data_IF_278532182024
#
_entry.id   IF_278532182024
#
_cell.length_a   1.000
_cell.length_b   1.000
_cell.length_c   1.000
_cell.angle_alpha   90.00
_cell.angle_beta   90.00
_cell.angle_gamma   90.00
#
_symmetry.space_group_name_H-M   'P 1'
#
loop_
_entity.id
_entity.type
_entity.pdbx_description
1 polymer ?
#
# COMPACT_ATOMS: atom_id res chain seq x y z
N UNK A 1 6.35 19.02 -2.74
CA UNK A 1 5.84 17.57 -3.83
C UNK A 1 4.54 16.42 -2.58
N UNK A 2 3.88 16.55 -3.40
CA UNK A 2 2.64 15.67 -3.20
C UNK A 2 2.82 14.08 -3.04
N UNK A 3 2.98 13.05 -1.86
CA UNK A 3 3.59 11.94 -2.14
C UNK A 3 2.16 11.31 -2.45
N UNK A 4 2.36 10.28 -3.22
CA UNK A 4 0.91 9.32 -3.23
C UNK A 4 0.44 8.34 -2.24
N UNK A 5 1.65 8.43 -1.08
CA UNK A 5 1.40 7.45 -0.12
C UNK A 5 0.22 7.87 0.62
N UNK A 6 -0.57 9.38 0.61
CA UNK A 6 -1.73 9.49 1.46
C UNK A 6 -2.99 8.93 0.76
N UNK A 7 -3.28 9.12 -0.65
CA UNK A 7 -4.43 8.67 -1.16
C UNK A 7 -3.86 6.91 -1.17
N UNK A 8 -2.75 6.14 -1.30
CA UNK A 8 -2.66 5.20 -1.67
C UNK A 8 -2.71 4.30 -0.16
N UNK A 9 -2.51 4.85 1.05
CA UNK A 9 -3.43 4.21 2.55
C UNK A 9 -4.67 4.38 2.02
N UNK A 10 -5.34 5.96 1.94
CA UNK A 10 -6.61 6.14 1.83
C UNK A 10 -7.69 4.81 1.01
N UNK A 11 -7.13 4.46 0.05
CA UNK A 11 -7.74 3.38 -0.65
C UNK A 11 -7.41 1.87 -0.02
N UNK A 12 -6.20 1.50 0.59
CA UNK A 12 -6.24 0.67 1.26
C UNK A 12 -7.06 0.45 2.19
N UNK A 13 -7.19 1.37 3.37
CA UNK A 13 -7.58 1.28 3.98
C UNK A 13 -9.15 1.49 3.80
N UNK A 14 -9.83 2.13 2.86
CA UNK A 14 -11.41 2.02 2.08
C UNK A 14 -11.54 0.49 1.43
N UNK A 15 -10.52 -0.56 1.04
CA UNK A 15 -10.58 -1.72 1.20
C UNK A 15 -10.29 -2.54 1.93
N UNK A 16 -10.48 -2.08 3.47
CA UNK A 16 -10.46 -2.76 4.76
C UNK A 16 -9.13 -3.77 5.02
N UNK A 17 -7.58 -3.23 4.32
CA UNK A 17 -6.57 -3.27 4.47
C UNK A 17 -6.21 -2.80 5.61
N UNK A 18 -5.02 -3.32 6.45
CA UNK A 18 -4.38 -2.60 7.57
C UNK A 18 -3.32 -2.83 7.64
N UNK A 19 -2.41 -2.17 8.31
CA UNK A 19 -0.86 -1.90 9.28
C UNK A 19 -0.73 -2.98 9.64
N UNK A 20 0.00 -3.90 10.13
CA UNK A 20 0.78 -5.08 10.78
C UNK A 20 1.57 -4.61 11.36
N UNK A 21 2.89 -4.15 11.19
CA UNK A 21 4.40 -3.97 11.54
C UNK A 21 5.07 -3.34 10.72
N UNK A 22 6.18 -2.38 11.12
CA UNK A 22 6.70 -1.87 10.50
C UNK A 22 7.48 -2.95 10.03
N UNK A 23 8.30 -2.64 8.62
CA UNK A 23 9.32 -3.97 8.30
C UNK A 23 10.99 -3.01 8.31
N UNK A 24 11.69 -3.67 7.62
CA UNK A 24 13.24 -3.03 7.38
C UNK A 24 12.87 -1.41 6.72
N UNK A 25 13.72 -0.63 7.63
CA UNK A 25 14.10 1.09 6.77
C UNK A 25 12.74 1.51 7.33
N UNK A 26 12.18 2.21 6.18
CA UNK A 26 10.92 3.18 5.47
C UNK A 26 9.94 2.35 4.63
N UNK A 27 10.00 0.68 4.95
CA UNK A 27 8.84 -0.22 4.43
C UNK A 27 8.07 -0.37 5.73
N UNK A 28 6.49 -0.50 5.52
CA UNK A 28 5.34 -0.95 6.28
C UNK A 28 5.13 -2.01 5.77
N UNK A 29 4.97 -3.42 6.95
CA UNK A 29 4.41 -4.37 6.53
C UNK A 29 2.44 -4.24 6.68
N UNK A 30 1.81 -4.22 5.86
CA UNK A 30 0.39 -4.33 5.51
C UNK A 30 -0.36 -5.93 5.57
N UNK A 31 -1.71 -6.15 5.79
CA UNK A 31 -2.21 -7.10 5.47
C UNK A 31 -3.58 -6.63 4.89
N UNK A 32 -4.04 -7.18 4.13
CA UNK A 32 -4.95 -7.31 2.55
C UNK A 32 -6.00 -8.46 3.00
N UNK A 33 -7.57 -8.18 3.58
CA UNK A 33 -8.09 -9.20 3.93
C UNK A 33 -8.79 -9.55 2.05
N UNK A 34 -8.86 -8.83 1.46
CA UNK A 34 -9.37 -9.81 -0.08
C UNK A 34 -7.99 -10.38 -0.92
N UNK A 35 -7.42 -10.64 -0.55
CA UNK A 35 -6.41 -11.68 -1.40
C UNK A 35 -5.57 -12.60 0.35
N UNK A 36 -6.31 -11.98 1.53
CA UNK A 36 -5.94 -12.72 2.43
C UNK A 36 -4.10 -12.87 2.40
N UNK A 37 -3.11 -12.08 2.14
CA UNK A 37 -2.02 -12.14 2.53
C UNK A 37 -1.67 -10.81 2.78
N UNK A 38 0.02 -11.18 2.90
CA UNK A 38 0.92 -9.47 3.88
C UNK A 38 1.48 -8.69 2.78
N UNK A 39 1.87 -7.55 2.35
CA UNK A 39 2.15 -6.88 1.19
C UNK A 39 3.02 -5.74 2.02
N UNK A 40 3.62 -5.16 0.98
CA UNK A 40 4.99 -4.09 2.01
C UNK A 40 4.56 -2.70 1.15
N UNK A 41 4.19 -1.86 2.05
CA UNK A 41 3.96 -0.50 1.76
C UNK A 41 5.32 0.29 1.72
N UNK A 42 5.78 0.73 0.52
CA UNK A 42 6.95 1.51 1.04
C UNK A 42 6.26 3.11 1.10
N UNK A 43 6.74 3.94 2.26
CA UNK A 43 6.43 4.85 2.84
C UNK A 43 6.94 5.75 2.41
N UNK A 44 8.01 5.65 1.22
CA UNK A 44 8.87 6.97 0.31
C UNK A 44 8.27 6.63 -0.75
N UNK A 45 6.65 6.05 -1.22
CA UNK A 45 6.13 6.37 -2.34
C UNK A 45 6.24 7.54 -3.18
N UNK A 46 7.30 8.29 -4.03
CA UNK A 46 7.29 9.10 -4.80
C UNK A 46 6.62 8.71 -6.37
N UNK A 47 6.72 7.64 -6.73
CA UNK A 47 6.13 7.23 -8.03
C UNK A 47 4.69 6.79 -8.56
N UNK A 48 4.07 6.79 -8.98
CA UNK A 48 2.35 6.46 -9.14
C UNK A 48 3.31 4.46 -9.75
N UNK A 49 3.86 4.54 -10.40
CA UNK A 49 4.23 3.14 -10.53
C UNK A 49 4.67 2.23 -9.25
N UNK A 50 5.25 2.81 -8.42
CA UNK A 50 5.35 1.88 -7.09
C UNK A 50 3.61 1.59 -6.38
N UNK A 51 3.12 2.78 -6.03
CA UNK A 51 1.71 2.64 -5.64
C UNK A 51 0.77 1.85 -6.20
N UNK A 52 0.65 2.24 -7.84
CA UNK A 52 0.25 0.90 -8.44
C UNK A 52 0.25 -0.73 -8.00
N UNK A 53 1.62 -0.89 -7.77
CA UNK A 53 2.18 -2.40 -7.70
C UNK A 53 1.34 -2.74 -6.04
N UNK A 54 1.85 -1.53 -5.39
CA UNK A 54 1.64 -1.73 -3.98
C UNK A 54 -0.09 -2.10 -4.09
N UNK A 55 -1.25 -1.55 -4.62
CA UNK A 55 -2.52 -1.78 -5.20
C UNK A 55 -2.79 -3.51 -5.72
N UNK A 56 -1.67 -3.58 -6.66
CA UNK A 56 -2.05 -4.94 -7.09
C UNK A 56 -1.71 -6.04 -6.22
N UNK A 57 -0.56 -5.84 -5.51
CA UNK A 57 -0.25 -6.78 -4.71
C UNK A 57 -1.05 -6.69 -3.41
N UNK A 58 -2.26 -5.97 -2.86
CA UNK A 58 -3.45 -5.66 -2.40
C UNK A 58 -4.73 -6.51 -2.70
N UNK A 59 -4.41 -6.82 -4.06
CA UNK A 59 -5.78 -7.13 -4.99
C UNK A 59 -6.82 -6.23 -5.69
N UNK A 60 -5.89 -4.71 -5.70
CA UNK A 60 -7.21 -3.77 -5.89
C UNK A 60 -6.89 -3.29 -7.47
N UNK A 61 -7.71 -2.73 -8.12
CA UNK A 61 -7.06 -2.30 -9.57
C UNK A 61 -5.79 -0.99 -9.09
N UNK A 62 -5.26 -0.52 -10.43
CA UNK A 62 -4.73 0.43 -10.44
C UNK A 62 -5.84 1.98 -10.39
N UNK A 63 -4.79 2.82 -9.61
CA UNK A 63 -5.35 3.86 -9.45
C UNK A 63 -4.74 5.18 -9.15
N UNK A 64 -3.34 5.00 -9.57
CA UNK A 64 -2.52 6.11 -9.81
C UNK A 64 -1.89 6.18 -11.74
#
# INVERSE_FOLDING_TARGET
MAGYLRELKALLTAAGCRFVRPGKGDHEIWFSPLTNRHFTVDSGVKSRHTANETLKQAGLPKAF
#
